data_IF_078824346414
#
_entry.id   IF_078824346414
#
_cell.length_a   1.000
_cell.length_b   1.000
_cell.length_c   1.000
_cell.angle_alpha   90.00
_cell.angle_beta   90.00
_cell.angle_gamma   90.00
#
_symmetry.space_group_name_H-M   'P 1'
#
loop_
_entity.id
_entity.type
_entity.pdbx_description
1 polymer ?
#
# COMPACT_ATOMS: atom_id res chain seq x y z
N UNK A 1 4.34 -22.31 -17.22
CA UNK A 1 3.34 -21.94 -17.63
C UNK A 1 3.61 -20.80 -18.91
N UNK A 2 3.65 -20.47 -20.60
CA UNK A 2 3.93 -19.80 -21.16
C UNK A 2 2.47 -19.14 -22.18
N UNK A 3 1.61 -17.67 -21.23
CA UNK A 3 0.78 -17.22 -21.81
C UNK A 3 1.11 -16.20 -22.90
N UNK A 4 0.83 -16.39 -24.16
CA UNK A 4 1.06 -15.75 -25.19
C UNK A 4 -0.42 -14.40 -25.51
N UNK A 5 0.47 -13.14 -25.18
CA UNK A 5 -0.56 -12.11 -25.12
C UNK A 5 -0.21 -11.40 -26.41
N UNK A 6 -1.41 -11.53 -27.52
CA UNK A 6 -1.88 -11.27 -28.95
C UNK A 6 -1.95 -9.16 -28.86
N UNK A 7 -1.38 -8.83 -29.70
CA UNK A 7 -1.67 -7.58 -30.07
C UNK A 7 -2.99 -7.05 -29.74
N UNK A 8 -3.27 -5.64 -29.39
CA UNK A 8 -4.74 -5.42 -28.84
C UNK A 8 -5.26 -5.93 -27.77
N UNK A 9 -4.65 -6.76 -26.79
CA UNK A 9 -5.33 -7.20 -26.05
C UNK A 9 -4.56 -6.53 -24.08
N UNK A 10 -5.33 -6.07 -23.48
CA UNK A 10 -5.56 -5.62 -22.31
C UNK A 10 -4.64 -5.94 -21.20
N UNK A 11 -3.53 -5.80 -21.19
CA UNK A 11 -2.81 -6.93 -19.43
C UNK A 11 -2.97 -5.53 -18.52
N UNK A 12 -3.72 -5.72 -17.29
CA UNK A 12 -3.47 -5.84 -15.98
C UNK A 12 -2.41 -6.25 -14.93
N UNK A 13 -1.85 -5.12 -14.58
CA UNK A 13 -0.89 -5.48 -12.93
C UNK A 13 -1.45 -5.61 -12.15
N UNK A 14 -1.73 -6.97 -11.57
CA UNK A 14 -1.86 -6.91 -9.77
C UNK A 14 -0.51 -6.87 -9.01
N UNK A 15 -0.29 -5.46 -8.66
CA UNK A 15 0.92 -5.11 -8.08
C UNK A 15 0.86 -5.35 -6.81
N UNK A 16 -0.24 -5.55 -6.07
CA UNK A 16 -0.60 -6.08 -4.44
C UNK A 16 -0.16 -7.83 -4.66
N UNK A 17 -0.94 -8.70 -5.87
CA UNK A 17 0.11 -10.04 -6.04
C UNK A 17 1.58 -9.67 -5.99
N UNK A 18 2.09 -8.94 -6.83
CA UNK A 18 3.78 -8.75 -7.09
C UNK A 18 4.31 -8.34 -5.53
N UNK A 19 3.90 -7.34 -4.47
CA UNK A 19 3.84 -6.93 -3.60
C UNK A 19 4.09 -8.41 -2.01
N UNK A 20 3.20 -9.00 -2.58
CA UNK A 20 3.00 -10.81 -1.98
C UNK A 20 3.93 -11.75 -2.60
N UNK A 21 5.10 -11.59 -3.74
CA UNK A 21 5.53 -12.61 -4.49
C UNK A 21 6.44 -13.22 -3.30
N UNK A 22 6.06 -14.57 -2.77
CA UNK A 22 7.37 -15.44 -1.87
C UNK A 22 8.34 -15.78 -2.48
N UNK A 23 8.79 -15.72 -3.27
CA UNK A 23 10.23 -15.73 -4.14
C UNK A 23 11.02 -14.33 -4.03
N UNK A 24 10.10 -13.55 -3.88
CA UNK A 24 10.78 -11.86 -3.77
C UNK A 24 10.78 -11.58 -1.73
N UNK A 25 9.80 -12.03 -1.67
CA UNK A 25 9.93 -11.38 -0.19
C UNK A 25 9.23 -12.35 1.12
N UNK A 26 10.44 -12.87 1.76
CA UNK A 26 9.88 -13.54 2.85
C UNK A 26 8.91 -13.19 3.90
N UNK A 27 7.93 -14.19 3.92
CA UNK A 27 6.91 -14.23 5.15
C UNK A 27 5.99 -12.89 4.63
N UNK A 28 5.54 -12.57 3.13
CA UNK A 28 5.06 -11.30 2.04
C UNK A 28 3.93 -10.70 2.97
N UNK A 29 2.87 -11.55 4.24
CA UNK A 29 1.94 -10.87 4.42
C UNK A 29 2.08 -10.61 6.07
N UNK A 30 3.28 -10.40 6.64
CA UNK A 30 4.11 -9.99 7.53
C UNK A 30 4.05 -8.09 7.79
N UNK A 31 3.93 -7.89 8.43
CA UNK A 31 4.37 -6.23 8.31
C UNK A 31 5.93 -6.36 9.45
N UNK A 32 6.68 -6.32 8.48
CA UNK A 32 8.01 -6.68 9.17
C UNK A 32 9.19 -4.73 8.69
N UNK A 33 9.06 -4.09 9.85
CA UNK A 33 9.90 -2.31 9.53
C UNK A 33 10.97 -2.73 9.73
N UNK A 34 11.94 -3.60 10.41
CA UNK A 34 13.24 -3.88 9.89
C UNK A 34 13.93 -4.52 8.64
N UNK A 35 12.90 -4.87 8.09
CA UNK A 35 12.87 -5.27 6.22
C UNK A 35 13.85 -4.48 5.63
N UNK A 36 15.54 -5.09 5.65
CA UNK A 36 16.03 -4.09 4.41
C UNK A 36 16.20 -3.96 3.10
N UNK A 37 15.93 -5.35 2.33
CA UNK A 37 15.52 -5.85 1.38
C UNK A 37 14.12 -5.31 0.40
N UNK A 38 13.33 -4.42 0.06
CA UNK A 38 12.31 -3.98 -0.14
C UNK A 38 11.82 -3.41 -1.18
N UNK A 39 11.93 -4.49 -2.09
CA UNK A 39 11.67 -4.10 -4.26
C UNK A 39 10.03 -3.99 -4.79
N UNK A 40 9.44 -3.01 -3.44
CA UNK A 40 8.05 -3.53 -4.03
C UNK A 40 7.75 -2.30 -4.81
N UNK A 41 6.44 -2.99 -5.60
CA UNK A 41 5.88 -1.87 -6.75
C UNK A 41 4.67 -1.29 -6.09
N UNK A 42 4.99 -0.83 -4.75
CA UNK A 42 3.23 0.07 -4.92
C UNK A 42 3.03 1.48 -5.14
N UNK A 43 4.94 1.97 -6.19
CA UNK A 43 4.81 3.32 -7.03
C UNK A 43 4.71 2.79 -8.45
N UNK A 44 4.73 1.51 -8.86
CA UNK A 44 5.23 1.41 -10.19
C UNK A 44 6.90 0.87 -10.41
N UNK A 45 6.88 0.65 -11.91
CA UNK A 45 8.55 0.49 -12.08
C UNK A 45 8.51 1.05 -13.60
N UNK A 46 10.04 1.11 -14.02
CA UNK A 46 10.40 1.75 -15.10
C UNK A 46 9.80 3.40 -15.77
N UNK A 47 9.36 3.11 -17.17
CA UNK A 47 9.48 4.77 -17.50
C UNK A 47 8.13 4.98 -17.11
N UNK A 48 6.94 4.59 -16.43
CA UNK A 48 5.76 4.95 -16.00
C UNK A 48 5.86 4.76 -14.52
N UNK A 49 6.54 4.61 -13.41
CA UNK A 49 6.96 4.89 -12.51
C UNK A 49 6.40 6.14 -12.28
N UNK A 50 5.80 6.24 -10.83
CA UNK A 50 5.54 7.15 -9.71
C UNK A 50 6.19 8.55 -9.88
N UNK A 51 6.14 9.60 -10.77
CA UNK A 51 6.68 11.17 -10.58
C UNK A 51 6.87 11.35 -8.50
N UNK A 52 5.82 10.94 -8.01
CA UNK A 52 6.08 11.39 -7.04
C UNK A 52 6.55 10.17 -5.71
N UNK A 53 7.35 9.24 -6.29
CA UNK A 53 8.55 8.55 -5.75
C UNK A 53 9.27 9.24 -4.66
N UNK A 54 9.93 10.21 -4.91
CA UNK A 54 10.93 11.29 -4.03
C UNK A 54 10.00 11.73 -2.83
N UNK A 55 9.01 12.06 -3.18
CA UNK A 55 7.60 12.95 -2.13
C UNK A 55 6.87 11.97 -1.10
N UNK A 56 6.81 10.35 -1.55
CA UNK A 56 5.62 10.10 -1.00
C UNK A 56 6.79 9.16 0.62
N UNK A 57 7.57 9.15 0.36
CA UNK A 57 7.97 8.57 1.59
C UNK A 57 8.71 9.22 2.77
N UNK A 58 9.09 10.98 2.37
CA UNK A 58 9.23 11.81 3.62
C UNK A 58 7.91 12.59 3.91
N UNK A 59 7.01 12.45 2.89
CA UNK A 59 5.10 13.11 3.20
C UNK A 59 4.98 12.49 4.24
N UNK A 60 5.06 11.14 3.57
CA UNK A 60 4.08 10.08 4.85
C UNK A 60 4.61 10.13 6.23
N UNK A 61 5.84 10.24 6.74
CA UNK A 61 6.45 10.36 7.66
C UNK A 61 6.54 11.54 8.57
N UNK A 62 6.47 12.11 7.88
CA UNK A 62 6.46 13.88 8.49
C UNK A 62 4.43 13.78 8.62
N UNK A 63 3.80 13.05 7.77
CA UNK A 63 2.25 13.04 8.19
C UNK A 63 2.30 12.63 9.88
N UNK A 64 2.81 11.22 9.89
CA UNK A 64 2.57 10.11 10.57
C UNK A 64 3.23 10.56 11.49
N UNK A 65 4.58 10.78 11.95
CA UNK A 65 4.97 11.77 12.98
C UNK A 65 3.97 13.09 13.09
N UNK A 66 3.52 14.06 12.68
CA UNK A 66 2.82 14.73 13.32
C UNK A 66 1.01 14.23 14.06
N UNK A 67 0.80 13.44 13.16
CA UNK A 67 -0.40 12.85 13.79
C UNK A 67 -0.16 12.42 15.25
N UNK A 68 0.57 11.36 15.11
CA UNK A 68 1.05 10.86 16.83
C UNK A 68 1.78 11.71 17.60
N UNK A 69 2.38 12.73 17.43
CA UNK A 69 3.17 13.96 18.30
C UNK A 69 1.54 14.56 18.63
N UNK A 70 0.69 15.36 18.13
CA UNK A 70 -0.18 15.76 18.12
C UNK A 70 -1.49 15.63 18.69
N UNK A 71 -1.80 14.34 18.19
CA UNK A 71 -2.76 13.24 19.13
C UNK A 71 -2.11 11.97 19.83
N UNK A 72 -2.08 11.93 20.33
CA UNK A 72 -0.55 10.66 21.04
C UNK A 72 -1.48 9.54 21.53
N UNK A 73 -2.48 10.10 22.05
CA UNK A 73 -3.83 9.05 22.16
C UNK A 73 -5.11 8.59 21.09
N UNK A 74 -4.76 8.87 19.98
CA UNK A 74 -5.52 8.63 19.00
C UNK A 74 -6.08 6.75 18.49
N UNK A 75 -7.06 6.30 18.82
CA UNK A 75 -7.79 4.87 18.63
C UNK A 75 -8.95 5.11 17.62
N UNK A 76 -8.55 3.92 17.04
CA UNK A 76 -9.79 3.62 15.81
C UNK A 76 -11.36 3.52 16.59
N UNK A 77 -12.48 3.45 16.09
CA UNK A 77 -13.93 3.36 17.12
C UNK A 77 -14.49 2.72 16.23
N UNK A 78 -13.97 2.40 14.75
CA UNK A 78 -14.45 0.78 14.06
C UNK A 78 -13.78 -0.12 14.54
N UNK A 79 -14.77 -0.84 14.70
CA UNK A 79 -14.37 -2.57 14.49
C UNK A 79 -13.89 -3.06 13.40
N UNK A 80 -13.07 -3.82 12.88
CA UNK A 80 -12.39 -4.04 11.20
C UNK A 80 -13.55 -4.66 10.79
N UNK A 81 -14.53 -5.86 10.89
CA UNK A 81 -15.27 -5.72 10.10
C UNK A 81 -16.15 -5.09 9.34
N UNK A 82 -16.29 -3.41 10.56
CA UNK A 82 -16.85 -2.99 10.15
C UNK A 82 -17.18 -1.42 9.21
N UNK A 83 -15.22 -1.85 8.94
CA UNK A 83 -15.08 -0.53 8.42
C UNK A 83 -15.26 -0.71 6.44
N UNK A 84 -15.45 0.40 6.19
CA UNK A 84 -16.22 0.15 4.87
C UNK A 84 -15.42 0.85 4.05
N UNK A 85 -14.70 -0.16 3.51
CA UNK A 85 -13.40 -0.20 2.27
C UNK A 85 -13.88 -0.20 1.22
N UNK A 86 -12.55 0.88 -0.17
CA UNK A 86 -13.13 1.18 -1.04
C UNK A 86 -13.24 0.15 -1.90
N UNK A 87 -14.41 -0.56 -2.65
CA UNK A 87 -14.38 -1.54 -3.55
C UNK A 87 -13.47 -0.80 -4.86
N UNK A 88 -12.45 -2.32 -5.49
CA UNK A 88 -11.84 -1.98 -6.50
C UNK A 88 -10.63 -2.54 -7.02
N UNK A 89 -10.18 -2.50 -7.83
CA UNK A 89 -8.75 -3.02 -8.00
C UNK A 89 -7.50 -2.36 -7.85
N UNK A 90 -7.49 -1.11 -7.89
CA UNK A 90 -6.37 0.55 -8.64
C UNK A 90 -6.09 0.97 -7.34
N UNK A 91 -7.42 1.12 -6.33
CA UNK A 91 -6.81 1.89 -4.82
C UNK A 91 -7.64 1.11 -3.45
N UNK A 92 -6.64 0.40 -2.66
CA UNK A 92 -7.38 0.24 -1.53
C UNK A 92 -6.89 1.05 -0.18
N UNK A 93 -8.24 1.39 0.50
CA UNK A 93 -8.13 1.94 2.11
C UNK A 93 -9.34 2.33 1.80
N UNK A 94 -9.58 2.55 3.71
CA UNK A 94 -11.19 2.70 3.85
C UNK A 94 -11.81 3.85 3.47
N UNK A 95 -13.23 4.04 3.17
CA UNK A 95 -13.63 5.11 2.57
C UNK A 95 -13.93 6.12 3.73
N UNK A 96 -14.00 6.06 5.12
CA UNK A 96 -13.47 6.67 6.27
C UNK A 96 -13.44 5.38 7.31
N UNK A 97 -12.17 6.24 8.05
CA UNK A 97 -11.76 5.74 9.50
C UNK A 97 -11.96 6.42 10.53
N UNK A 98 -12.88 6.62 11.54
CA UNK A 98 -13.21 7.00 12.27
C UNK A 98 -12.86 6.36 13.71
N UNK A 99 -11.99 7.85 14.49
CA UNK A 99 -11.48 8.11 15.15
C UNK A 99 -11.20 8.83 16.10
N UNK A 100 -11.05 8.47 17.29
CA UNK A 100 -10.91 9.57 18.83
C UNK A 100 -9.52 9.73 18.74
N UNK A 101 -10.62 10.99 19.36
CA UNK A 101 -8.68 12.01 19.63
C UNK A 101 -8.42 12.53 20.95
N UNK A 102 -8.22 12.33 22.31
CA UNK A 102 -8.30 12.53 23.36
C UNK A 102 -7.40 14.07 23.54
#
# INVERSE_FOLDING_TARGET
MRHRIAGGQTVLFCLASANHDDERFTAPDRIDFARTTNPHLALGHGVRACVGTGLVRPVTAAVLAQIYTRWPKLRILAEEQNINWRSGFRHRGPLALPVAVD
#
